data_IF_788584908484
#
_entry.id   IF_788584908484
#
_cell.length_a   1.000
_cell.length_b   1.000
_cell.length_c   1.000
_cell.angle_alpha   90.00
_cell.angle_beta   90.00
_cell.angle_gamma   90.00
#
_symmetry.space_group_name_H-M   'P 1'
#
loop_
_entity.id
_entity.type
_entity.pdbx_description
1 polymer ?
#
# COMPACT_ATOMS: atom_id res chain seq x y z
N UNK A 1 -6.49 -33.50 3.79
CA UNK A 1 -7.37 -33.83 4.98
C UNK A 1 -6.90 -33.56 6.37
N UNK A 2 -5.80 -33.18 6.53
CA UNK A 2 -5.73 -32.07 8.03
C UNK A 2 -5.90 -30.64 7.76
N UNK A 3 -6.19 -29.84 6.70
CA UNK A 3 -6.55 -28.70 5.96
C UNK A 3 -8.63 -28.90 6.73
N UNK A 4 -8.68 -29.92 5.81
CA UNK A 4 -10.15 -29.95 6.31
C UNK A 4 -10.76 -30.12 6.97
N UNK A 5 -9.89 -30.54 8.07
CA UNK A 5 -10.25 -30.82 9.88
C UNK A 5 -9.73 -29.68 10.86
N UNK A 6 -9.19 -28.71 10.18
CA UNK A 6 -9.32 -27.17 11.16
C UNK A 6 -7.49 -27.17 11.24
N UNK A 7 -6.87 -27.95 10.75
CA UNK A 7 -5.46 -28.08 10.97
C UNK A 7 -4.90 -26.90 10.67
N UNK A 8 -4.17 -25.57 11.16
CA UNK A 8 -3.48 -24.43 10.26
C UNK A 8 -2.54 -23.88 10.78
N UNK A 9 -1.04 -25.00 11.70
CA UNK A 9 -0.52 -25.04 12.33
C UNK A 9 0.35 -26.38 12.18
N UNK A 10 1.22 -26.09 11.41
CA UNK A 10 2.10 -26.99 11.07
C UNK A 10 3.80 -27.12 11.57
N UNK A 11 4.38 -28.24 12.44
CA UNK A 11 5.04 -28.41 12.67
C UNK A 11 6.75 -29.47 11.72
N UNK A 12 7.74 -28.47 11.47
CA UNK A 12 8.31 -29.87 10.37
C UNK A 12 9.87 -29.74 11.78
N UNK A 13 9.69 -31.09 12.02
CA UNK A 13 10.60 -31.42 12.97
C UNK A 13 12.34 -31.93 12.28
N UNK A 14 13.34 -31.80 12.12
CA UNK A 14 14.27 -31.69 11.40
C UNK A 14 15.43 -30.29 10.57
N UNK A 15 16.25 -30.62 10.38
CA UNK A 15 17.50 -29.69 10.08
C UNK A 15 17.43 -28.59 9.35
N UNK A 16 16.50 -28.69 8.53
CA UNK A 16 16.75 -27.74 7.01
C UNK A 16 15.19 -26.98 6.49
N UNK A 17 14.38 -27.32 7.43
CA UNK A 17 12.81 -26.82 7.27
C UNK A 17 12.06 -27.01 5.69
N UNK A 18 12.60 -28.02 5.13
CA UNK A 18 12.30 -28.40 3.58
C UNK A 18 10.86 -28.42 3.63
N UNK A 19 10.08 -29.31 4.44
CA UNK A 19 9.20 -29.51 4.38
C UNK A 19 7.68 -27.90 4.12
N UNK A 20 8.53 -27.06 5.04
CA UNK A 20 7.57 -25.80 5.63
C UNK A 20 7.54 -25.24 4.19
N UNK A 21 8.28 -25.05 3.47
CA UNK A 21 8.06 -24.27 2.12
C UNK A 21 6.98 -25.39 1.20
N UNK A 22 6.73 -26.61 1.17
CA UNK A 22 6.09 -27.47 0.50
C UNK A 22 4.37 -26.96 0.92
N UNK A 23 4.36 -26.83 2.35
CA UNK A 23 2.77 -27.24 3.04
C UNK A 23 2.13 -25.92 2.82
N UNK A 24 2.60 -24.71 1.85
CA UNK A 24 1.23 -23.75 0.93
C UNK A 24 0.83 -24.19 0.15
N UNK A 25 1.75 -24.92 -0.80
CA UNK A 25 1.44 -25.57 -1.97
C UNK A 25 0.52 -26.76 -2.17
N UNK A 26 0.30 -27.39 -0.72
CA UNK A 26 -0.45 -28.84 -0.56
C UNK A 26 -1.45 -28.40 0.39
N UNK A 27 -2.14 -27.34 0.10
CA UNK A 27 -3.08 -26.67 1.05
C UNK A 27 -4.27 -25.67 -0.36
N UNK A 28 -5.53 -26.05 0.52
CA UNK A 28 -6.46 -24.60 -0.43
C UNK A 28 -6.42 -23.62 -0.07
N UNK A 29 -6.63 -23.13 0.89
CA UNK A 29 -5.95 -22.19 1.73
C UNK A 29 -4.69 -21.79 2.04
N UNK A 30 -3.99 -21.00 1.27
CA UNK A 30 -2.13 -20.70 2.05
C UNK A 30 -1.56 -19.63 2.67
N UNK A 31 -2.29 -19.03 2.84
CA UNK A 31 -2.85 -17.68 3.41
C UNK A 31 -3.38 -17.91 4.99
N UNK A 32 -4.21 -19.20 5.28
CA UNK A 32 -4.53 -19.50 6.49
C UNK A 32 -3.90 -20.78 7.32
N UNK A 33 -2.61 -21.00 6.82
CA UNK A 33 -1.71 -21.97 7.78
C UNK A 33 -0.39 -21.43 7.45
N UNK A 34 0.43 -21.73 8.94
CA UNK A 34 1.98 -21.36 8.64
C UNK A 34 2.54 -23.38 9.06
N UNK A 35 3.38 -23.25 8.13
CA UNK A 35 4.64 -24.32 8.71
C UNK A 35 5.98 -23.76 9.35
N UNK A 36 6.34 -24.02 10.50
CA UNK A 36 7.24 -23.51 11.50
C UNK A 36 8.33 -24.70 11.48
N UNK A 37 9.38 -24.31 10.80
CA UNK A 37 10.24 -25.15 10.74
C UNK A 37 11.27 -25.45 12.19
N UNK A 38 12.12 -26.39 12.99
CA UNK A 38 12.23 -26.41 13.96
C UNK A 38 13.91 -26.51 13.72
N UNK A 39 14.47 -26.50 12.22
CA UNK A 39 16.33 -26.37 11.94
C UNK A 39 16.15 -25.58 10.66
N UNK A 40 17.24 -25.06 10.51
CA UNK A 40 17.48 -24.36 8.99
C UNK A 40 19.28 -24.59 9.02
N UNK A 41 19.13 -24.66 7.97
CA UNK A 41 20.80 -25.29 7.37
C UNK A 41 21.37 -23.83 7.61
N UNK A 42 22.88 -23.91 8.31
CA UNK A 42 23.53 -22.56 8.23
C UNK A 42 23.03 -21.68 9.47
N UNK A 43 22.15 -21.64 10.12
CA UNK A 43 21.70 -21.36 11.40
C UNK A 43 22.53 -21.86 13.15
N UNK A 44 22.05 -21.25 13.89
CA UNK A 44 22.05 -22.18 15.21
C UNK A 44 20.92 -22.65 15.72
N UNK A 45 21.19 -23.96 16.00
CA UNK A 45 19.76 -24.59 16.11
C UNK A 45 18.71 -23.79 17.12
N UNK A 46 19.59 -23.41 18.23
CA UNK A 46 18.92 -22.57 19.37
C UNK A 46 18.09 -21.37 19.09
N UNK A 47 18.48 -20.88 18.10
CA UNK A 47 18.20 -19.37 17.81
C UNK A 47 16.80 -20.08 17.41
N UNK A 48 16.74 -20.94 16.25
CA UNK A 48 15.64 -21.46 15.37
C UNK A 48 14.65 -22.37 16.01
N UNK A 49 14.57 -22.97 17.09
CA UNK A 49 14.06 -23.56 18.18
C UNK A 49 12.93 -23.00 19.11
N UNK A 50 14.35 -21.26 19.35
CA UNK A 50 13.86 -20.63 20.36
C UNK A 50 12.34 -19.60 19.10
N UNK A 51 12.94 -19.09 18.01
CA UNK A 51 12.24 -18.57 17.41
C UNK A 51 10.56 -19.53 17.07
N UNK A 52 10.72 -21.17 16.64
CA UNK A 52 9.73 -21.85 16.70
C UNK A 52 8.53 -21.88 17.34
N UNK A 53 9.25 -22.25 18.77
CA UNK A 53 8.60 -22.08 20.27
C UNK A 53 7.68 -20.73 20.54
N UNK A 54 8.19 -19.81 20.04
CA UNK A 54 7.48 -18.05 20.13
C UNK A 54 6.68 -18.37 18.94
N UNK A 55 6.67 -18.13 18.00
CA UNK A 55 5.74 -18.42 16.85
C UNK A 55 4.73 -19.63 16.77
N UNK A 56 4.75 -20.31 17.28
CA UNK A 56 3.81 -21.54 17.84
C UNK A 56 3.11 -20.77 19.53
N UNK A 57 3.41 -20.16 20.19
CA UNK A 57 2.94 -19.91 21.21
C UNK A 57 2.18 -18.31 20.47
N UNK A 58 2.56 -17.24 19.65
CA UNK A 58 1.43 -16.34 19.63
C UNK A 58 0.62 -16.60 18.45
N UNK A 59 0.34 -17.90 18.09
CA UNK A 59 -0.48 -19.04 17.22
C UNK A 59 -1.65 -19.71 18.22
N UNK A 60 -1.25 -19.19 19.60
CA UNK A 60 -1.99 -19.62 20.29
C UNK A 60 -1.80 -21.72 20.74
N UNK A 61 -0.50 -22.36 20.43
CA UNK A 61 -0.70 -23.50 20.75
C UNK A 61 0.37 -23.52 22.16
N UNK A 62 0.07 -23.82 22.92
CA UNK A 62 0.61 -24.06 24.45
C UNK A 62 1.66 -25.04 24.22
N UNK A 63 2.44 -23.71 25.05
CA UNK A 63 3.92 -24.13 24.86
C UNK A 63 4.64 -24.30 26.39
N UNK A 64 5.03 -25.03 27.06
CA UNK A 64 5.61 -25.33 28.01
C UNK A 64 6.93 -24.72 28.44
N UNK A 65 6.64 -23.24 29.05
CA UNK A 65 8.08 -22.31 29.40
C UNK A 65 8.88 -22.99 30.42
N UNK A 66 8.09 -23.42 31.57
CA UNK A 66 8.81 -24.03 32.38
C UNK A 66 9.60 -25.13 32.29
N UNK A 67 9.16 -26.20 31.09
CA UNK A 67 10.35 -27.48 31.04
C UNK A 67 11.29 -26.58 29.83
N UNK A 68 11.01 -25.20 28.99
CA UNK A 68 11.95 -24.45 28.45
C UNK A 68 13.10 -23.99 29.00
N UNK A 69 12.97 -23.65 30.04
CA UNK A 69 14.06 -22.68 31.33
C UNK A 69 14.24 -23.42 32.02
N UNK A 70 14.27 -25.23 32.45
CA UNK A 70 14.70 -26.08 33.34
C UNK A 70 16.03 -25.75 33.50
N UNK A 71 16.49 -26.18 34.27
CA UNK A 71 17.98 -26.04 35.00
C UNK A 71 18.72 -24.76 34.38
N UNK A 72 18.32 -23.71 33.91
CA UNK A 72 18.80 -22.31 33.42
C UNK A 72 18.66 -21.13 34.38
N UNK A 73 17.91 -21.59 35.59
CA UNK A 73 18.63 -20.48 36.34
C UNK A 73 17.18 -19.51 36.41
N UNK A 74 16.99 -19.29 35.11
CA UNK A 74 15.42 -18.62 34.55
C UNK A 74 14.68 -18.19 35.83
N UNK A 75 14.32 -17.20 35.94
CA UNK A 75 13.13 -16.51 36.84
C UNK A 75 11.50 -15.78 35.90
N UNK A 76 10.66 -16.31 35.79
CA UNK A 76 9.26 -15.92 35.35
C UNK A 76 9.52 -14.18 36.22
N UNK A 77 9.79 -13.30 35.83
CA UNK A 77 9.37 -12.00 35.99
C UNK A 77 8.10 -11.07 35.74
N UNK A 78 7.56 -11.07 36.30
CA UNK A 78 5.99 -9.88 36.25
C UNK A 78 6.75 -8.17 35.20
N UNK A 79 6.38 -8.86 33.52
CA UNK A 79 6.57 -7.25 33.26
C UNK A 79 5.79 -6.93 33.06
N UNK A 80 6.11 -5.47 33.07
CA UNK A 80 4.79 -4.43 33.43
C UNK A 80 3.81 -4.56 32.22
N UNK A 81 2.72 -4.63 32.60
CA UNK A 81 1.23 -5.27 31.76
C UNK A 81 1.22 -3.43 31.35
N UNK A 82 1.95 -2.84 31.03
CA UNK A 82 1.87 -1.04 30.55
C UNK A 82 2.62 -0.35 29.87
N UNK A 83 2.64 -0.11 28.83
CA UNK A 83 3.43 1.36 28.59
C UNK A 83 3.17 2.46 28.55
N UNK A 84 2.32 2.89 29.34
CA UNK A 84 2.63 4.05 29.66
C UNK A 84 1.70 4.51 31.13
N UNK A 85 2.58 4.57 32.66
CA UNK A 85 2.02 5.07 33.64
C UNK A 85 1.58 6.55 33.01
N UNK A 86 0.19 6.90 32.93
CA UNK A 86 -0.26 8.21 32.87
C UNK A 86 -0.05 9.22 33.95
N UNK A 87 1.39 9.31 35.03
CA UNK A 87 1.35 10.46 35.93
C UNK A 87 1.71 11.82 35.56
N UNK A 88 0.68 12.45 35.16
CA UNK A 88 1.52 13.86 35.01
C UNK A 88 2.60 14.19 36.09
N UNK A 89 3.77 14.22 35.99
CA UNK A 89 4.92 14.62 36.62
C UNK A 89 5.37 16.15 36.17
N UNK A 90 4.50 16.60 35.74
CA UNK A 90 5.00 18.41 35.43
C UNK A 90 4.75 18.87 36.54
N UNK A 91 6.04 19.73 36.74
CA UNK A 91 6.01 20.51 37.90
C UNK A 91 4.76 21.95 37.32
N UNK A 92 3.82 21.97 38.34
CA UNK A 92 2.64 23.08 38.05
C UNK A 92 4.09 23.78 38.66
N UNK A 93 3.78 25.31 37.90
CA UNK A 93 4.07 26.51 39.08
C UNK A 93 3.48 26.93 40.08
N UNK A 94 4.27 27.39 40.66
CA UNK A 94 3.04 28.18 41.95
C UNK A 94 2.33 29.20 41.63
N UNK A 95 0.75 29.21 42.26
CA UNK A 95 -0.38 30.05 42.04
C UNK A 95 0.33 31.25 42.00
N UNK A 96 0.94 31.99 42.31
CA UNK A 96 1.75 33.21 42.88
C UNK A 96 2.66 33.53 40.92
N UNK A 97 3.12 32.45 40.75
CA UNK A 97 4.16 32.78 39.52
C UNK A 97 3.19 32.94 38.19
N UNK A 98 2.06 32.37 38.42
CA UNK A 98 1.08 32.31 37.40
C UNK A 98 0.71 33.98 36.71
N UNK A 99 0.59 34.62 37.43
CA UNK A 99 0.53 36.26 37.65
C UNK A 99 1.01 36.58 36.30
N UNK A 100 2.30 36.21 35.84
CA UNK A 100 3.38 37.41 35.37
C UNK A 100 3.64 36.86 33.47
N UNK A 101 2.59 35.64 33.57
CA UNK A 101 2.76 35.35 31.71
C UNK A 101 1.54 35.27 31.64
N UNK A 102 0.43 36.23 30.40
CA UNK A 102 -0.11 36.62 29.43
C UNK A 102 0.28 35.04 28.44
N UNK A 103 -0.92 34.22 28.09
CA UNK A 103 -0.66 33.63 27.10
C UNK A 103 -0.04 33.67 25.53
N UNK A 104 0.71 33.04 25.40
CA UNK A 104 0.68 33.05 23.36
C UNK A 104 -0.15 32.33 23.01
N UNK A 105 -1.26 32.69 22.48
CA UNK A 105 -2.26 31.16 21.43
C UNK A 105 -1.52 31.12 20.79
N UNK A 106 -1.29 29.34 20.77
CA UNK A 106 -1.27 28.42 19.89
C UNK A 106 -2.71 27.30 19.69
N UNK A 107 -2.91 26.77 18.64
CA UNK A 107 -4.22 26.81 17.97
C UNK A 107 -5.00 25.59 19.13
N UNK A 108 -5.89 25.81 19.06
CA UNK A 108 -6.63 24.81 20.00
C UNK A 108 -6.95 23.30 19.44
N UNK A 109 -6.56 23.05 20.33
CA UNK A 109 -6.14 21.16 20.74
C UNK A 109 -8.17 20.40 20.77
N UNK A 110 -8.65 20.47 19.71
CA UNK A 110 -10.20 20.00 19.29
C UNK A 110 -10.03 18.17 20.21
N UNK A 111 -11.31 18.53 21.36
CA UNK A 111 -11.56 17.19 22.27
C UNK A 111 -12.30 16.52 20.62
N UNK A 112 -11.37 15.37 21.28
CA UNK A 112 -12.25 14.12 20.65
C UNK A 112 -11.88 12.86 21.45
N UNK A 113 -12.32 12.77 22.75
CA UNK A 113 -13.91 11.52 22.45
C UNK A 113 -12.88 10.55 21.93
N UNK A 114 -12.66 9.25 23.06
CA UNK A 114 -12.55 8.13 23.15
C UNK A 114 -14.12 7.64 22.14
N UNK A 115 -13.99 7.19 20.99
CA UNK A 115 -15.12 5.87 20.53
C UNK A 115 -14.26 5.22 19.79
N UNK A 116 -14.55 4.05 20.06
CA UNK A 116 -14.61 2.71 19.20
C UNK A 116 -13.23 2.13 18.57
N UNK A 117 -12.64 1.31 19.33
CA UNK A 117 -11.77 0.24 18.16
C UNK A 117 -12.78 -0.86 17.11
N UNK A 118 -13.90 -0.24 16.85
CA UNK A 118 -14.65 -1.12 15.73
C UNK A 118 -14.52 -0.89 14.66
N UNK A 119 -14.10 0.76 14.58
CA UNK A 119 -14.35 1.70 13.49
C UNK A 119 -12.73 1.54 12.15
N UNK A 120 -12.09 0.68 12.72
CA UNK A 120 -10.72 0.44 11.49
C UNK A 120 -11.06 -0.52 10.65
N UNK A 121 -12.48 -1.04 10.62
CA UNK A 121 -12.65 -2.30 9.40
C UNK A 121 -13.18 -1.23 7.80
N UNK A 122 -13.06 0.05 8.20
CA UNK A 122 -13.50 1.14 7.00
C UNK A 122 -13.24 2.37 6.41
N UNK A 123 -11.76 2.62 7.27
CA UNK A 123 -10.90 3.34 6.67
C UNK A 123 -10.23 3.30 5.16
N UNK A 124 -10.37 3.87 4.04
CA UNK A 124 -9.32 3.20 2.78
C UNK A 124 -8.63 3.37 3.09
N UNK A 125 -7.43 1.98 2.42
CA UNK A 125 -6.65 1.54 3.32
C UNK A 125 -5.49 2.30 1.65
N UNK A 126 -4.17 2.71 2.23
CA UNK A 126 -3.31 3.82 1.22
C UNK A 126 -3.10 3.58 0.24
N UNK A 127 -4.04 2.36 -0.30
CA UNK A 127 -3.76 1.87 -1.79
C UNK A 127 -5.38 2.16 -2.34
N UNK A 128 -6.39 2.02 -1.36
CA UNK A 128 -7.69 2.32 -2.10
C UNK A 128 -7.71 4.01 -2.52
N UNK A 129 -6.74 4.84 -1.38
CA UNK A 129 -6.35 6.11 -1.68
C UNK A 129 -5.41 6.49 -2.49
N UNK A 130 -4.46 6.00 -2.80
CA UNK A 130 -3.63 6.18 -3.96
C UNK A 130 -4.00 5.71 -5.54
N UNK A 131 -5.52 4.73 -5.44
CA UNK A 131 -6.11 4.35 -6.37
C UNK A 131 -6.89 5.27 -7.48
N UNK A 132 -7.66 6.85 -6.42
CA UNK A 132 -8.32 7.41 -7.05
C UNK A 132 -7.41 9.14 -7.48
N UNK A 133 -6.07 9.46 -6.65
CA UNK A 133 -5.62 10.29 -6.80
C UNK A 133 -4.85 9.93 -8.22
N UNK A 134 -4.75 11.46 -8.72
CA UNK A 134 -3.79 11.68 -9.94
C UNK A 134 -2.24 11.22 -9.64
N UNK A 135 -1.42 10.81 -10.52
CA UNK A 135 -0.27 10.81 -10.70
C UNK A 135 0.86 11.57 -10.05
N UNK A 136 0.75 13.16 -9.96
CA UNK A 136 1.45 14.01 -9.29
C UNK A 136 0.96 14.12 -7.62
N UNK A 137 -0.79 14.19 -7.28
CA UNK A 137 -1.00 14.13 -5.97
C UNK A 137 -0.95 12.67 -5.42
N UNK A 138 -0.70 11.32 -5.88
CA UNK A 138 0.02 10.03 -5.34
C UNK A 138 1.64 10.36 -5.17
N UNK A 139 2.11 10.97 -5.70
CA UNK A 139 3.55 11.02 -4.84
C UNK A 139 3.98 12.67 -3.90
N UNK A 140 3.35 13.27 -3.83
CA UNK A 140 2.62 14.17 -3.05
C UNK A 140 2.55 13.44 -1.72
N UNK A 141 1.23 12.80 -1.81
CA UNK A 141 0.72 12.35 -0.94
C UNK A 141 1.24 11.16 0.31
N UNK A 142 2.06 10.45 -0.62
CA UNK A 142 2.88 9.18 -0.56
C UNK A 142 3.91 9.89 0.67
N UNK A 143 5.02 10.83 0.09
CA UNK A 143 5.94 11.71 0.70
C UNK A 143 5.15 12.00 1.61
N UNK A 144 4.05 12.69 1.70
CA UNK A 144 3.66 13.05 3.05
C UNK A 144 3.34 12.08 4.41
N UNK A 145 2.77 11.36 4.15
CA UNK A 145 2.46 9.81 4.31
C UNK A 145 3.90 9.31 5.12
N UNK A 146 4.76 8.89 4.11
CA UNK A 146 6.09 8.91 4.60
C UNK A 146 6.71 9.71 5.66
N UNK A 147 6.85 10.46 5.35
CA UNK A 147 7.06 11.68 6.54
C UNK A 147 6.56 11.70 7.68
N UNK A 148 5.32 11.69 7.66
CA UNK A 148 4.75 11.68 9.32
C UNK A 148 5.06 10.57 9.91
N UNK A 149 5.12 9.34 8.81
CA UNK A 149 5.39 8.11 9.60
C UNK A 149 6.90 8.01 10.50
N UNK A 150 8.18 8.63 9.46
CA UNK A 150 9.23 8.78 9.64
C UNK A 150 9.41 9.59 11.25
N UNK A 151 8.84 10.97 11.18
CA UNK A 151 8.44 11.67 12.41
C UNK A 151 7.80 11.11 13.34
N UNK A 152 6.77 10.25 13.40
CA UNK A 152 6.03 9.59 14.68
C UNK A 152 7.61 8.26 15.07
N UNK A 153 7.93 7.74 14.26
CA UNK A 153 8.55 6.44 14.70
C UNK A 153 10.07 7.38 15.65
N UNK A 154 10.84 8.68 14.82
CA UNK A 154 11.20 9.27 15.66
C UNK A 154 10.71 10.30 16.96
N UNK A 155 9.59 10.02 17.14
CA UNK A 155 9.01 11.27 18.40
C UNK A 155 9.20 12.86 17.79
N UNK A 156 9.16 12.99 16.60
CA UNK A 156 9.07 14.62 16.27
C UNK A 156 8.41 14.91 15.61
N UNK A 157 8.23 16.38 15.45
CA UNK A 157 6.78 17.04 14.66
C UNK A 157 7.21 16.26 13.16
N UNK A 158 6.18 15.98 12.11
CA UNK A 158 6.50 16.00 10.91
C UNK A 158 6.91 17.49 10.38
N UNK A 159 6.99 18.20 10.66
CA UNK A 159 7.38 19.90 9.79
C UNK A 159 9.34 20.05 10.31
N UNK A 160 9.80 19.09 10.53
CA UNK A 160 11.13 19.18 11.18
C UNK A 160 12.01 17.73 10.54
N UNK A 161 11.23 17.02 9.59
CA UNK A 161 11.77 16.11 8.90
C UNK A 161 12.23 16.57 7.14
N UNK A 162 13.65 16.70 6.92
CA UNK A 162 14.04 16.75 5.50
C UNK A 162 13.95 15.78 4.89
N UNK A 163 13.28 15.72 3.89
CA UNK A 163 12.60 14.24 2.56
C UNK A 163 14.05 14.16 2.15
N UNK A 164 15.22 14.89 1.95
CA UNK A 164 16.33 14.54 1.13
C UNK A 164 17.10 13.88 2.35
N UNK A 165 17.35 13.83 3.64
CA UNK A 165 18.12 14.10 4.24
C UNK A 165 18.26 12.27 4.47
N UNK A 166 19.73 12.07 4.62
CA UNK A 166 19.79 10.32 4.96
C UNK A 166 19.05 9.72 6.29
N UNK A 167 18.37 8.83 6.64
CA UNK A 167 17.64 8.08 7.78
C UNK A 167 19.35 8.40 8.73
N UNK A 168 19.62 7.82 8.96
CA UNK A 168 21.22 7.94 9.63
C UNK A 168 21.44 9.16 10.08
N UNK A 169 21.24 10.20 9.04
CA UNK A 169 21.70 12.00 10.14
C UNK A 169 20.14 12.16 10.75
N UNK A 170 19.27 11.49 10.42
CA UNK A 170 17.25 11.89 11.24
C UNK A 170 17.71 11.10 12.50
N UNK A 171 18.50 10.26 13.02
CA UNK A 171 18.53 9.45 13.86
C UNK A 171 18.14 7.88 13.82
N UNK A 172 17.75 7.62 12.74
CA UNK A 172 17.47 6.07 12.02
C UNK A 172 18.68 4.53 13.04
N UNK A 173 18.62 3.87 13.62
CA UNK A 173 19.04 2.35 13.59
C UNK A 173 18.30 1.77 13.39
N UNK A 174 18.95 0.51 13.55
CA UNK A 174 18.53 -0.59 12.92
C UNK A 174 17.15 -1.59 13.83
N UNK A 175 16.44 -0.54 14.82
CA UNK A 175 15.68 -1.06 15.64
C UNK A 175 14.16 0.20 14.86
N UNK A 176 14.42 1.31 14.42
CA UNK A 176 13.64 2.18 14.31
C UNK A 176 13.00 1.76 12.62
N UNK A 177 14.37 1.30 12.08
CA UNK A 177 14.51 0.62 10.65
C UNK A 177 13.16 -0.54 10.73
N UNK A 178 13.31 -1.29 11.16
CA UNK A 178 11.83 -2.47 11.46
C UNK A 178 10.74 -1.70 11.60
N UNK A 179 10.76 -0.76 12.54
CA UNK A 179 9.35 -0.02 13.52
C UNK A 179 8.86 0.32 12.08
N UNK A 180 9.44 1.08 11.27
CA UNK A 180 8.91 2.23 9.78
C UNK A 180 8.56 1.27 8.54
N UNK A 181 9.33 0.14 8.79
CA UNK A 181 8.89 -1.07 7.59
C UNK A 181 7.95 -1.78 7.96
N UNK A 182 7.83 -2.09 9.17
CA UNK A 182 6.56 -2.94 9.86
C UNK A 182 4.87 -2.08 9.32
N UNK A 183 5.39 -0.72 10.00
CA UNK A 183 4.16 0.46 9.76
C UNK A 183 3.91 0.43 8.32
N UNK A 184 5.12 0.59 7.23
CA UNK A 184 4.57 0.42 6.36
C UNK A 184 4.00 -0.35 5.34
N UNK A 185 4.70 -1.91 5.91
CA UNK A 185 3.43 -3.16 5.67
C UNK A 185 1.77 -2.75 5.66
N UNK A 186 1.99 -2.15 6.90
CA UNK A 186 0.86 -2.55 7.83
C UNK A 186 -0.56 -1.51 6.97
N UNK A 187 0.45 -0.49 6.75
CA UNK A 187 -0.19 0.73 5.93
C UNK A 187 -0.81 0.36 4.45
N UNK A 188 0.04 -0.09 4.10
CA UNK A 188 0.27 -0.04 2.43
C UNK A 188 -0.50 -1.74 1.80
N UNK A 189 -0.21 -2.78 3.06
CA UNK A 189 -0.19 -3.93 2.35
C UNK A 189 0.83 -4.89 1.69
N UNK A 190 1.68 -4.11 1.66
CA UNK A 190 2.67 -4.53 0.44
C UNK A 190 3.64 -5.33 1.40
N UNK A 191 4.08 -6.52 0.86
CA UNK A 191 5.62 -7.10 1.44
C UNK A 191 6.51 -6.08 1.01
N UNK A 192 7.12 -5.87 2.35
CA UNK A 192 8.43 -4.84 2.03
C UNK A 192 10.15 -5.56 2.50
N UNK A 193 10.76 -5.26 1.81
CA UNK A 193 11.91 -6.08 2.01
C UNK A 193 12.77 -5.64 3.55
N UNK A 194 13.27 -6.38 4.33
CA UNK A 194 13.86 -5.94 5.36
C UNK A 194 15.32 -5.10 5.63
N UNK A 195 15.48 -4.81 4.16
CA UNK A 195 16.67 -3.87 3.65
C UNK A 195 16.59 -2.52 3.51
N UNK A 196 14.73 -2.15 3.11
CA UNK A 196 13.96 -0.87 3.17
C UNK A 196 14.76 0.22 3.30
N UNK A 197 15.20 0.21 4.31
CA UNK A 197 15.38 2.07 5.06
C UNK A 197 17.64 1.51 4.98
N UNK A 198 17.94 0.93 3.85
CA UNK A 198 19.15 0.77 3.66
C UNK A 198 18.97 0.97 2.15
N UNK A 199 18.57 -0.33 0.99
CA UNK A 199 18.13 0.47 -0.07
C UNK A 199 17.28 2.12 -0.40
N UNK A 200 17.02 2.22 0.16
CA UNK A 200 16.04 3.81 -0.06
C UNK A 200 16.77 4.34 1.24
N UNK A 201 17.79 5.08 1.06
CA UNK A 201 18.12 5.72 2.33
C UNK A 201 17.46 7.22 3.07
N UNK A 202 16.62 7.61 2.13
CA UNK A 202 15.76 8.55 2.57
C UNK A 202 14.22 8.73 2.29
N UNK A 203 13.25 9.31 3.29
CA UNK A 203 12.17 9.57 3.21
C UNK A 203 11.66 9.74 1.34
N UNK A 204 12.25 10.59 0.43
CA UNK A 204 12.06 10.70 -1.01
C UNK A 204 11.96 9.49 -1.63
N UNK A 205 13.46 9.05 -1.08
CA UNK A 205 13.63 7.87 -2.11
C UNK A 205 12.76 6.55 -1.87
N UNK A 206 12.40 6.48 -0.84
CA UNK A 206 11.25 5.59 0.23
C UNK A 206 10.14 5.33 -0.44
N UNK A 207 9.46 7.17 -0.98
CA UNK A 207 8.18 7.06 -1.16
C UNK A 207 8.17 6.93 -2.41
N UNK A 208 9.17 7.12 -3.84
CA UNK A 208 9.25 6.67 -4.48
C UNK A 208 8.92 5.39 -5.07
N UNK A 209 9.82 4.58 -3.72
CA UNK A 209 9.77 3.01 -4.07
C UNK A 209 8.56 2.39 -4.21
N UNK A 210 7.74 3.15 -3.12
CA UNK A 210 6.39 2.70 -2.59
C UNK A 210 5.75 3.13 -3.72
N UNK A 211 5.60 4.28 -4.42
CA UNK A 211 4.60 4.14 -5.46
C UNK A 211 4.45 3.12 -6.45
N UNK A 212 6.00 3.06 -6.83
CA UNK A 212 5.69 1.85 -7.96
C UNK A 212 5.18 0.20 -7.11
N UNK A 213 6.28 0.16 -6.55
CA UNK A 213 5.48 -1.09 -5.08
C UNK A 213 3.49 -1.35 -4.71
N UNK A 214 3.24 0.15 -4.42
CA UNK A 214 1.53 0.19 -4.33
C UNK A 214 0.77 0.63 -5.34
N UNK A 215 1.41 0.90 -6.71
CA UNK A 215 0.48 1.14 -7.91
C UNK A 215 -0.24 -0.12 -7.59
N UNK A 216 -1.64 0.65 -8.12
CA UNK A 216 -2.72 -0.64 -8.23
C UNK A 216 -1.96 -1.35 -9.57
N UNK A 217 -2.19 -2.46 -9.63
CA UNK A 217 -1.85 -3.71 -10.35
C UNK A 217 -3.06 -3.85 -11.05
N UNK A 218 -3.23 -3.79 -12.22
CA UNK A 218 -4.53 -3.20 -13.56
C UNK A 218 -5.33 -5.27 -13.35
N UNK A 219 -5.89 -5.21 -12.89
CA UNK A 219 -6.59 -6.31 -12.91
C UNK A 219 -6.91 -6.55 -14.21
N UNK A 220 -7.57 -5.76 -15.14
CA UNK A 220 -7.62 -5.81 -16.64
C UNK A 220 -6.55 -4.52 -17.12
N UNK A 221 -5.79 -5.15 -18.39
CA UNK A 221 -5.03 -4.28 -18.90
C UNK A 221 -5.93 -2.98 -20.23
N UNK A 222 -6.64 -3.95 -20.15
CA UNK A 222 -7.72 -3.19 -21.41
C UNK A 222 -8.25 -1.99 -20.23
N UNK A 223 -9.02 -2.46 -19.35
CA UNK A 223 -9.83 -1.40 -18.56
C UNK A 223 -8.47 -0.27 -18.04
N UNK A 224 -7.36 -0.71 -18.15
CA UNK A 224 -6.16 0.75 -17.37
C UNK A 224 -5.95 1.50 -18.29
N UNK A 225 -5.94 1.07 -19.47
CA UNK A 225 -5.67 1.92 -20.69
C UNK A 225 -6.91 3.25 -20.94
N UNK A 226 -8.16 2.08 -20.67
CA UNK A 226 -9.39 3.40 -21.15
C UNK A 226 -9.16 4.17 -19.74
N UNK A 227 -8.54 3.75 -18.03
CA UNK A 227 -8.50 5.18 -17.02
C UNK A 227 -6.95 5.90 -17.80
N UNK A 228 -6.44 5.50 -17.93
CA UNK A 228 -5.50 6.67 -18.71
C UNK A 228 -5.93 7.58 -19.92
N UNK A 229 -6.77 6.94 -20.62
CA UNK A 229 -7.44 7.57 -21.76
C UNK A 229 -7.97 8.99 -21.22
N UNK A 230 -9.47 8.76 -20.42
CA UNK A 230 -9.90 9.24 -19.30
C UNK A 230 -9.29 10.53 -18.64
N UNK A 231 -8.22 10.10 -18.44
CA UNK A 231 -7.15 11.11 -17.10
C UNK A 231 -6.81 12.23 -18.62
N UNK A 232 -6.25 11.75 -19.21
CA UNK A 232 -5.77 12.17 -20.67
C UNK A 232 -6.64 12.97 -21.06
N UNK A 233 -8.03 12.78 -21.33
CA UNK A 233 -8.75 13.39 -21.95
C UNK A 233 -9.18 14.69 -20.86
N UNK A 234 -9.16 14.95 -19.70
CA UNK A 234 -9.34 15.85 -18.35
C UNK A 234 -8.51 17.14 -18.81
N UNK A 235 -7.23 16.38 -18.70
CA UNK A 235 -5.71 17.39 -19.14
C UNK A 235 -5.86 17.80 -20.07
N UNK A 236 -6.66 17.42 -21.61
CA UNK A 236 -6.85 18.25 -22.70
C UNK A 236 -7.70 19.26 -22.44
N UNK A 237 -8.92 18.94 -21.51
CA UNK A 237 -10.14 20.14 -21.11
C UNK A 237 -9.72 20.99 -20.62
N UNK A 238 -8.19 21.16 -19.87
CA UNK A 238 -8.07 22.08 -19.11
C UNK A 238 -6.50 23.12 -19.66
N UNK A 239 -6.12 22.81 -21.23
CA UNK A 239 -4.97 22.96 -21.79
C UNK A 239 -5.65 24.80 -22.71
N UNK A 240 -4.83 25.60 -22.42
CA UNK A 240 -5.05 27.05 -23.23
C UNK A 240 -5.25 26.70 -24.54
N UNK A 241 -5.70 27.57 -25.33
CA UNK A 241 -5.56 27.82 -26.83
C UNK A 241 -4.32 27.61 -27.60
N UNK A 242 -3.54 27.50 -27.33
CA UNK A 242 -1.88 27.35 -27.80
C UNK A 242 -1.97 26.32 -28.97
N UNK A 243 -1.63 26.79 -29.84
CA UNK A 243 -2.16 26.28 -31.10
C UNK A 243 -0.33 25.16 -31.24
N UNK A 244 0.91 25.44 -30.74
CA UNK A 244 1.93 25.01 -31.20
C UNK A 244 1.92 23.86 -30.28
N UNK A 245 1.57 24.10 -28.77
CA UNK A 245 1.40 22.73 -27.86
C UNK A 245 0.71 21.87 -28.30
N UNK A 246 -1.10 22.13 -28.95
CA UNK A 246 -1.65 21.31 -29.47
C UNK A 246 -1.10 19.95 -30.71
N UNK A 247 -0.20 21.34 -31.07
CA UNK A 247 0.32 20.38 -33.12
C UNK A 247 1.01 19.11 -32.21
N UNK A 248 2.14 19.23 -31.16
CA UNK A 248 2.85 18.57 -30.59
C UNK A 248 2.22 17.31 -30.21
N UNK A 249 1.06 17.88 -29.19
CA UNK A 249 0.23 16.07 -28.78
C UNK A 249 -0.44 15.73 -29.36
N UNK A 250 -0.81 16.09 -30.92
CA UNK A 250 -1.35 15.61 -32.14
C UNK A 250 -0.65 15.00 -33.04
N UNK A 251 0.72 15.07 -32.82
CA UNK A 251 1.48 14.06 -33.79
C UNK A 251 2.23 12.75 -33.21
N UNK A 252 1.58 13.14 -31.64
CA UNK A 252 2.58 12.59 -31.07
C UNK A 252 1.23 11.41 -30.45
N UNK A 253 -0.05 11.26 -30.12
CA UNK A 253 -1.52 10.86 -30.73
C UNK A 253 -1.04 9.63 -31.78
N UNK A 254 -1.00 10.53 -33.37
CA UNK A 254 -1.00 10.00 -34.26
C UNK A 254 -0.12 8.53 -34.08
N UNK A 255 1.44 9.24 -33.83
CA UNK A 255 2.05 7.73 -34.25
C UNK A 255 2.04 6.64 -33.32
N UNK A 256 1.35 6.91 -31.89
CA UNK A 256 0.59 5.72 -31.20
C UNK A 256 -0.27 5.21 -31.55
N UNK A 257 -1.40 5.71 -32.13
CA UNK A 257 -2.37 5.12 -33.14
C UNK A 257 -1.92 4.17 -34.28
N UNK A 258 -0.69 4.69 -35.20
CA UNK A 258 -0.30 3.96 -35.89
C UNK A 258 0.80 2.74 -35.28
N UNK A 259 0.95 2.55 -33.88
CA UNK A 259 1.99 1.55 -33.38
C UNK A 259 0.73 0.69 -33.24
N UNK A 260 -0.05 1.24 -32.18
CA UNK A 260 -1.55 -0.12 -31.61
C UNK A 260 -1.87 -0.69 -33.07
N UNK A 261 -2.03 0.30 -33.94
CA UNK A 261 -2.98 -0.69 -35.71
C UNK A 261 -2.26 -1.74 -36.25
N UNK A 262 -0.93 -1.77 -35.54
CA UNK A 262 -0.18 -2.77 -36.17
C UNK A 262 0.39 -2.27 -37.35
N UNK A 263 1.22 -2.67 -38.75
CA UNK A 263 1.42 -2.94 -39.40
C UNK A 263 0.06 -3.51 -40.80
N UNK A 264 -0.51 -3.24 -40.42
CA UNK A 264 -1.65 -4.09 -41.05
C UNK A 264 -2.86 -3.35 -40.96
N UNK A 265 -3.02 -1.96 -40.73
CA UNK A 265 -4.28 -1.26 -41.66
C UNK A 265 -3.73 -0.65 -42.74
N UNK A 266 -3.65 -1.42 -43.66
CA UNK A 266 -3.72 -0.49 -44.92
C UNK A 266 -4.32 0.94 -44.78
N UNK A 267 -4.48 2.25 -45.32
CA UNK A 267 -5.12 3.20 -45.59
C UNK A 267 -7.01 2.41 -45.77
N UNK A 268 -7.59 2.33 -44.42
CA UNK A 268 -8.92 2.76 -45.32
C UNK A 268 -8.93 3.96 -46.03
N UNK A 269 -8.47 3.85 -47.28
CA UNK A 269 -8.89 4.43 -48.78
C UNK A 269 -10.37 5.06 -47.93
N UNK A 270 -10.54 6.54 -47.83
CA UNK A 270 -11.72 7.39 -47.51
C UNK A 270 -12.39 7.01 -48.76
N UNK A 271 -13.14 6.08 -48.68
CA UNK A 271 -14.49 5.60 -49.65
C UNK A 271 -15.83 5.90 -48.46
N UNK A 272 -15.77 7.14 -49.04
CA UNK A 272 -17.01 7.91 -48.83
C UNK A 272 -17.41 8.17 -47.70
N UNK A 273 -17.56 8.65 -46.14
CA UNK A 273 -18.39 9.55 -45.75
C UNK A 273 -19.77 9.55 -46.53
N UNK A 274 -20.22 8.68 -46.58
CA UNK A 274 -22.56 9.34 -46.62
C UNK A 274 -22.00 10.43 -45.90
N UNK A 275 -22.03 11.88 -46.44
CA UNK A 275 -22.84 13.02 -45.73
C UNK A 275 -23.38 12.95 -44.84
N UNK A 276 -22.83 14.07 -43.68
CA UNK A 276 -23.39 14.72 -42.77
C UNK A 276 -24.90 14.49 -42.41
N UNK A 277 -26.11 13.36 -41.38
CA UNK A 277 -26.80 13.53 -41.21
C UNK A 277 -28.18 14.25 -40.26
N UNK A 278 -27.95 15.11 -41.03
CA UNK A 278 -27.93 16.64 -41.16
C UNK A 278 -29.23 16.83 -42.42
N UNK A 279 -29.13 16.20 -43.18
CA UNK A 279 -29.66 16.84 -44.62
C UNK A 279 -30.51 15.15 -45.26
N UNK A 280 -30.74 14.00 -44.49
CA UNK A 280 -31.96 12.94 -45.20
C UNK A 280 -32.93 13.80 -45.43
N UNK A 281 -33.21 13.51 -46.21
CA UNK A 281 -35.27 13.87 -46.30
C UNK A 281 -35.82 12.64 -45.88
N UNK A 282 -37.35 12.85 -45.36
CA UNK A 282 -37.89 12.13 -44.27
C UNK A 282 -38.43 11.16 -45.24
N UNK A 283 -38.02 10.72 -46.36
CA UNK A 283 -38.24 9.43 -47.26
C UNK A 283 -37.07 9.08 -47.39
N UNK A 284 -35.88 9.16 -47.34
CA UNK A 284 -34.64 8.08 -47.25
C UNK A 284 -34.66 7.47 -45.77
N UNK A 285 -34.95 8.15 -44.94
CA UNK A 285 -35.63 7.51 -43.31
C UNK A 285 -36.28 6.00 -43.56
N UNK A 286 -37.24 6.54 -44.31
CA UNK A 286 -38.45 5.10 -44.52
C UNK A 286 -38.14 4.34 -45.32
N UNK A 287 -37.15 4.50 -46.19
CA UNK A 287 -36.80 3.17 -47.12
C UNK A 287 -35.08 2.67 -46.86
N UNK A 288 -34.94 2.84 -45.85
CA UNK A 288 -33.40 2.93 -44.69
C UNK A 288 -34.20 1.74 -43.54
N UNK A 289 -35.35 2.04 -43.23
CA UNK A 289 -35.97 0.77 -41.97
C UNK A 289 -36.60 -0.23 -42.60
N UNK A 290 -37.44 0.03 -43.96
CA UNK A 290 -37.66 -0.77 -44.85
C UNK A 290 -37.00 -2.36 -44.93
N UNK A 291 -35.72 -1.90 -45.89
CA UNK A 291 -34.52 -2.32 -46.63
C UNK A 291 -34.16 -3.06 -45.16
N UNK A 292 -34.20 -2.66 -43.82
CA UNK A 292 -33.38 -3.60 -42.39
C UNK A 292 -34.41 -4.53 -41.82
N UNK A 293 -35.79 -3.99 -41.81
CA UNK A 293 -36.72 -5.07 -41.20
C UNK A 293 -37.14 -6.00 -42.23
N UNK A 294 -37.12 -5.95 -43.76
CA UNK A 294 -37.27 -7.09 -44.23
C UNK A 294 -36.95 -8.16 -44.81
N UNK A 295 -35.85 -8.28 -43.46
CA UNK A 295 -34.79 -9.41 -43.91
C UNK A 295 -34.71 -10.25 -42.68
N UNK A 296 -35.50 -10.05 -41.95
CA UNK A 296 -35.98 -10.69 -40.74
C UNK A 296 -37.45 -12.04 -40.68
N UNK A 297 -37.78 -11.75 -42.11
CA UNK A 297 -39.08 -12.49 -42.22
C UNK A 297 -38.43 -14.06 -43.40
N UNK A 298 -37.91 -14.80 -43.41
CA UNK A 298 -37.52 -15.69 -44.33
C UNK A 298 -37.13 -17.08 -43.83
#
# INVERSE_FOLDING_TARGET
>A
ELEAQGVTTFVELGPAGVLSGLVPQAVARPDAVVAVPTGRTGRPEAEVLTGALGTLYTRGVAVDWRAFFDGSGARAVDLPTYAFQHRRYWLLPDPDDAAAAAPRRGPAGVRAEERGSEEEAGAPTLAERLAVLSEPERERYLLDTVTAMVASVLGHDPVGITSDRPFQELGFDSLTGVELRNRLSAATGADLPPTLVFDYPNPAALAAYLLVETAPRPVDPVRAVHDVLDRFEGTLAELPPDEEARSGISVRLRALLAELSGPQSAPATVESLPTPLTAASTDEIFDFIDTQLGRAAG
#
